data_IF_136586562348
#
_entry.id   IF_136586562348
#
_cell.length_a   1.000
_cell.length_b   1.000
_cell.length_c   1.000
_cell.angle_alpha   90.00
_cell.angle_beta   90.00
_cell.angle_gamma   90.00
#
_symmetry.space_group_name_H-M   'P 1'
#
loop_
_entity.id
_entity.type
_entity.pdbx_description
1 polymer ?
#
# COMPACT_ATOMS: atom_id res chain seq x y z
N UNK A 1 16.60 9.10 59.28
CA UNK A 1 17.12 10.59 57.85
C UNK A 1 17.84 10.06 57.03
N UNK A 2 19.03 9.64 57.17
CA UNK A 2 19.92 8.82 56.57
C UNK A 2 19.75 7.59 55.46
N UNK A 3 18.94 7.05 55.81
CA UNK A 3 18.70 5.87 55.30
C UNK A 3 17.76 6.06 53.64
N UNK A 4 16.85 6.89 54.10
CA UNK A 4 15.76 7.80 53.12
C UNK A 4 16.77 8.43 51.96
N UNK A 5 17.42 9.29 52.29
CA UNK A 5 18.39 9.93 51.54
C UNK A 5 19.23 8.70 50.63
N UNK A 6 19.97 7.50 51.06
CA UNK A 6 20.44 6.75 50.49
C UNK A 6 19.65 5.96 49.91
N UNK A 7 18.35 5.40 49.48
CA UNK A 7 17.43 5.28 49.27
C UNK A 7 17.03 6.21 47.57
N UNK A 8 16.91 7.48 47.94
CA UNK A 8 16.19 8.31 47.27
C UNK A 8 17.76 8.47 46.09
N UNK A 9 19.17 8.27 46.73
CA UNK A 9 20.33 8.48 45.58
C UNK A 9 20.60 7.40 45.02
N UNK A 10 19.84 6.17 45.06
CA UNK A 10 20.10 5.04 44.51
C UNK A 10 19.32 4.82 43.69
N UNK A 11 17.26 5.21 43.48
CA UNK A 11 16.89 5.54 43.11
C UNK A 11 17.28 6.70 41.76
N UNK A 12 17.60 7.80 41.92
CA UNK A 12 17.74 8.69 40.99
C UNK A 12 18.60 7.90 40.17
N UNK A 13 20.12 7.11 40.66
CA UNK A 13 21.31 6.48 39.67
C UNK A 13 20.52 5.60 39.12
N UNK A 14 19.18 4.94 39.93
CA UNK A 14 18.76 3.45 38.86
C UNK A 14 18.01 4.66 37.72
N UNK A 15 17.43 5.63 38.04
CA UNK A 15 16.63 6.18 36.96
C UNK A 15 17.40 6.49 35.75
N UNK A 16 18.68 7.04 36.13
CA UNK A 16 19.41 7.76 35.08
C UNK A 16 19.98 6.52 33.99
N UNK A 17 20.26 5.46 34.83
CA UNK A 17 20.33 4.34 34.17
C UNK A 17 19.50 3.84 33.17
N UNK A 18 18.25 4.02 33.31
CA UNK A 18 17.25 3.30 32.75
C UNK A 18 16.71 4.39 31.63
N UNK A 19 17.02 5.65 31.69
CA UNK A 19 17.05 6.39 30.94
C UNK A 19 17.88 6.26 29.53
N UNK A 20 19.28 6.41 30.13
CA UNK A 20 20.58 5.69 28.95
C UNK A 20 20.03 4.45 28.39
N UNK A 21 19.58 3.86 29.02
CA UNK A 21 18.99 2.40 28.10
C UNK A 21 17.96 2.43 27.16
N UNK A 22 16.92 3.38 27.92
CA UNK A 22 15.86 3.75 27.15
C UNK A 22 16.31 4.40 25.60
N UNK A 23 17.47 5.35 25.85
CA UNK A 23 18.08 6.20 24.97
C UNK A 23 18.32 5.81 24.03
N UNK A 24 19.36 4.24 24.32
CA UNK A 24 20.35 3.61 23.39
C UNK A 24 19.02 2.45 22.50
N UNK A 25 17.87 2.49 23.04
CA UNK A 25 16.80 1.33 22.70
C UNK A 25 16.50 2.27 21.26
N UNK A 26 15.82 3.52 21.47
CA UNK A 26 15.27 4.49 20.78
C UNK A 26 16.24 4.44 19.56
N UNK A 27 17.77 5.19 20.12
CA UNK A 27 18.77 4.63 18.83
C UNK A 27 18.87 3.66 17.76
N UNK A 28 18.68 2.14 18.29
CA UNK A 28 19.13 1.45 17.72
C UNK A 28 17.45 1.21 17.39
N UNK A 29 16.62 1.55 17.54
CA UNK A 29 15.37 1.25 16.56
C UNK A 29 15.39 2.03 15.43
N UNK A 30 15.81 3.54 15.67
CA UNK A 30 16.45 4.01 14.43
C UNK A 30 16.94 4.09 13.45
N UNK A 31 18.27 3.46 13.28
CA UNK A 31 19.09 2.57 12.96
C UNK A 31 18.37 1.04 12.16
N UNK A 32 17.40 0.27 12.71
CA UNK A 32 16.91 -0.68 12.20
C UNK A 32 15.98 -0.30 11.42
N UNK A 33 15.14 0.89 11.30
CA UNK A 33 14.34 1.39 10.34
C UNK A 33 15.26 1.96 9.25
N UNK A 34 16.39 2.81 9.48
CA UNK A 34 17.25 2.84 8.48
C UNK A 34 17.48 1.90 7.44
N UNK A 35 17.78 0.75 8.24
CA UNK A 35 18.67 -0.45 7.63
C UNK A 35 17.55 -1.33 6.80
N UNK A 36 16.36 -1.38 7.34
CA UNK A 36 15.01 -2.23 6.94
C UNK A 36 14.46 -1.41 5.59
N UNK A 37 14.91 0.24 5.42
CA UNK A 37 14.48 0.99 4.52
C UNK A 37 15.49 0.72 3.14
N UNK A 38 17.16 0.66 3.70
CA UNK A 38 17.63 0.54 3.01
C UNK A 38 17.43 -0.95 1.85
N UNK A 39 17.53 -2.10 2.91
CA UNK A 39 17.42 -2.98 2.08
C UNK A 39 15.83 -3.41 1.42
N UNK A 40 14.84 -2.61 1.63
CA UNK A 40 13.48 -2.42 0.92
C UNK A 40 14.16 -1.54 -0.23
N UNK A 41 14.99 -0.34 -0.54
CA UNK A 41 15.33 0.37 -1.83
C UNK A 41 16.22 -1.15 -2.52
N UNK A 42 17.12 -1.74 -1.90
CA UNK A 42 17.86 -3.16 -3.09
C UNK A 42 17.09 -3.71 -3.60
N UNK A 43 15.79 -4.08 -2.80
CA UNK A 43 14.84 -5.61 -3.05
C UNK A 43 14.05 -4.75 -4.25
N UNK A 44 13.73 -3.60 -4.33
CA UNK A 44 12.86 -3.11 -4.96
C UNK A 44 13.62 -2.24 -6.51
N UNK A 45 15.01 -2.07 -6.06
CA UNK A 45 15.70 -1.71 -7.59
C UNK A 45 15.98 -3.34 -8.37
N UNK A 46 16.24 -4.36 -7.43
CA UNK A 46 16.22 -5.32 -8.28
C UNK A 46 14.97 -6.27 -8.94
N UNK A 47 13.75 -5.88 -8.14
CA UNK A 47 12.54 -6.41 -8.88
C UNK A 47 11.87 -5.18 -10.18
N UNK A 48 12.59 -4.49 -10.07
CA UNK A 48 13.01 -3.10 -11.38
C UNK A 48 13.10 -4.12 -12.71
N UNK A 49 14.99 -4.16 -12.37
CA UNK A 49 15.77 -4.45 -13.39
C UNK A 49 15.23 -6.04 -13.47
N UNK A 50 14.68 -6.58 -13.08
CA UNK A 50 14.25 -8.19 -13.32
C UNK A 50 13.05 -8.01 -13.98
N UNK A 51 11.65 -7.36 -13.67
CA UNK A 51 11.05 -6.93 -14.37
C UNK A 51 10.90 -6.47 -15.60
N UNK A 52 11.87 -5.85 -16.25
CA UNK A 52 12.24 -5.45 -17.53
C UNK A 52 12.73 -6.41 -18.35
N UNK A 53 13.85 -7.10 -17.26
CA UNK A 53 14.71 -8.24 -18.06
C UNK A 53 13.84 -9.46 -18.37
N UNK A 54 12.31 -9.55 -17.83
CA UNK A 54 11.61 -10.78 -18.01
C UNK A 54 10.20 -10.34 -18.42
N UNK A 55 10.16 -9.24 -19.03
CA UNK A 55 8.92 -9.16 -20.12
C UNK A 55 7.45 -9.08 -19.52
N UNK A 56 7.66 -8.45 -17.90
CA UNK A 56 6.48 -8.73 -17.04
C UNK A 56 5.16 -7.55 -17.32
N UNK A 57 4.02 -8.35 -17.22
CA UNK A 57 3.01 -6.87 -17.22
C UNK A 57 3.00 -5.95 -16.44
N UNK A 58 2.40 -4.59 -16.51
CA UNK A 58 2.18 -3.42 -15.78
C UNK A 58 1.10 -4.10 -14.16
N UNK A 59 0.25 -4.75 -14.72
CA UNK A 59 -1.12 -5.53 -14.11
C UNK A 59 0.23 -6.28 -12.97
N UNK A 60 0.92 -7.27 -13.24
CA UNK A 60 1.55 -7.77 -11.97
C UNK A 60 2.78 -7.25 -11.51
N UNK A 61 2.84 -6.11 -11.69
CA UNK A 61 4.04 -4.94 -10.88
C UNK A 61 2.69 -4.35 -9.92
N UNK A 62 1.36 -3.88 -10.34
CA UNK A 62 0.28 -3.55 -9.69
C UNK A 62 -0.03 -4.55 -8.58
N UNK A 63 -0.29 -5.36 -8.62
CA UNK A 63 -0.57 -6.88 -7.63
C UNK A 63 0.62 -6.89 -7.48
N UNK A 64 1.74 -6.73 -7.14
CA UNK A 64 3.12 -7.21 -6.50
C UNK A 64 3.37 -5.75 -5.46
N UNK A 65 3.01 -5.07 -5.99
CA UNK A 65 3.19 -3.54 -4.89
C UNK A 65 2.01 -3.68 -3.83
N UNK A 66 0.72 -4.27 -3.87
CA UNK A 66 -0.35 -4.05 -3.57
C UNK A 66 0.07 -5.37 -2.16
N UNK A 67 0.22 -6.50 -2.77
CA UNK A 67 0.74 -7.20 -1.94
C UNK A 67 1.87 -6.64 -0.75
N UNK A 68 3.00 -5.91 -1.34
CA UNK A 68 3.91 -5.22 -0.47
C UNK A 68 3.21 -4.52 0.17
N UNK A 69 2.41 -3.58 0.30
CA UNK A 69 1.44 -2.43 1.16
C UNK A 69 0.67 -3.52 1.86
N UNK A 70 -0.08 -4.61 1.56
CA UNK A 70 -0.81 -5.24 2.48
C UNK A 70 0.05 -5.67 3.65
N UNK A 71 1.35 -6.07 3.36
CA UNK A 71 2.14 -6.79 4.58
C UNK A 71 2.52 -5.42 5.15
N UNK A 72 3.25 -4.35 4.69
CA UNK A 72 2.83 -3.21 5.80
C UNK A 72 2.25 -2.73 6.65
N UNK A 73 0.58 -2.88 6.00
CA UNK A 73 -0.66 -3.12 6.77
C UNK A 73 -0.91 -4.10 7.92
N UNK A 74 0.35 -4.90 8.06
CA UNK A 74 0.28 -6.13 8.80
C UNK A 74 -0.76 -7.60 8.75
N UNK A 75 -0.70 -7.65 6.89
CA UNK A 75 -1.02 -9.07 6.18
C UNK A 75 -0.01 -9.50 5.63
N UNK A 76 1.03 -10.23 6.25
CA UNK A 76 1.76 -10.38 5.44
C UNK A 76 1.59 -11.86 4.90
N UNK A 77 0.03 -12.36 4.87
CA UNK A 77 -0.34 -13.76 4.07
C UNK A 77 -1.21 -13.44 3.24
N UNK A 78 -1.27 -11.45 2.58
CA UNK A 78 -2.55 -11.29 1.66
C UNK A 78 -1.73 -11.69 0.37
N UNK A 79 -2.41 -12.12 -0.36
CA UNK A 79 -2.21 -12.67 -1.79
C UNK A 79 -3.68 -11.15 -2.59
N UNK A 80 -2.77 -11.16 -3.86
CA UNK A 80 -3.37 -10.05 -4.77
C UNK A 80 -3.49 -11.04 -5.91
N UNK A 81 -4.60 -11.70 -6.18
CA UNK A 81 -4.84 -12.36 -7.62
C UNK A 81 -6.28 -11.85 -8.36
N UNK A 82 -5.88 -12.46 -9.47
CA UNK A 82 -7.11 -11.91 -10.42
C UNK A 82 -8.59 -12.25 -10.20
N UNK A 83 -9.73 -12.03 -10.47
CA UNK A 83 -10.78 -12.88 -9.61
C UNK A 83 -11.84 -12.57 -10.88
N UNK A 84 -12.27 -13.51 -11.00
CA UNK A 84 -13.78 -13.70 -11.82
C UNK A 84 -15.46 -13.94 -11.00
N UNK A 85 -16.02 -13.07 -11.30
CA UNK A 85 -17.34 -12.64 -10.71
C UNK A 85 -18.32 -13.18 -12.09
N UNK A 86 -19.57 -13.49 -11.80
CA UNK A 86 -20.50 -13.55 -12.77
C UNK A 86 -21.99 -12.93 -12.07
N UNK A 87 -22.30 -11.89 -12.84
CA UNK A 87 -23.53 -10.71 -12.47
C UNK A 87 -24.59 -10.83 -13.89
N UNK A 88 -25.52 -10.91 -13.42
CA UNK A 88 -26.61 -11.25 -14.69
C UNK A 88 -26.36 -12.12 -16.01
N UNK A 89 -25.29 -13.07 -15.63
CA UNK A 89 -24.95 -14.29 -17.09
C UNK A 89 -23.85 -13.46 -17.42
N UNK A 90 -23.08 -12.03 -17.30
CA UNK A 90 -21.88 -11.75 -17.63
C UNK A 90 -20.76 -11.92 -17.02
N UNK A 91 -19.22 -12.20 -17.57
CA UNK A 91 -18.10 -12.73 -16.68
C UNK A 91 -17.39 -11.32 -16.14
N UNK A 92 -17.56 -10.81 -14.77
CA UNK A 92 -16.92 -9.51 -14.48
C UNK A 92 -15.44 -9.73 -14.09
N UNK A 93 -14.33 -9.52 -14.64
CA UNK A 93 -13.04 -9.31 -14.29
C UNK A 93 -12.53 -8.38 -13.37
N UNK A 94 -11.91 -8.65 -12.39
CA UNK A 94 -11.05 -8.03 -11.23
C UNK A 94 -10.07 -7.97 -11.23
N UNK A 95 -9.18 -7.30 -11.46
CA UNK A 95 -7.47 -6.77 -11.84
C UNK A 95 -7.15 -7.47 -11.03
N UNK A 96 -7.12 -6.55 -9.75
CA UNK A 96 -6.74 -6.89 -8.32
C UNK A 96 -7.22 -7.35 -7.02
N UNK A 97 -7.80 -8.68 -6.65
CA UNK A 97 -8.81 -9.04 -5.41
C UNK A 97 -8.00 -9.65 -4.34
N UNK A 98 -8.25 -9.16 -3.56
CA UNK A 98 -7.61 -10.17 -2.03
C UNK A 98 -8.64 -10.24 -0.91
N UNK A 99 -8.87 -11.41 -0.19
CA UNK A 99 -10.19 -12.03 0.21
C UNK A 99 -9.79 -11.38 1.45
N UNK A 100 -8.71 -11.57 2.16
CA UNK A 100 -8.42 -10.70 3.86
C UNK A 100 -7.02 -10.30 3.69
N UNK A 101 -7.00 -8.82 3.62
CA UNK A 101 -8.03 -7.94 4.14
C UNK A 101 -9.16 -7.76 2.36
N UNK A 102 -10.25 -7.51 2.67
CA UNK A 102 -11.03 -7.50 1.50
C UNK A 102 -10.71 -6.40 0.49
N UNK A 103 -10.00 -6.57 -0.59
CA UNK A 103 -9.65 -5.70 -1.23
C UNK A 103 -10.01 -5.53 -2.69
N UNK A 104 -10.30 -4.64 -3.38
CA UNK A 104 -10.53 -4.64 -4.88
C UNK A 104 -10.26 -3.65 -5.80
N UNK A 105 -9.30 -3.82 -6.48
CA UNK A 105 -8.33 -2.87 -7.26
C UNK A 105 -8.35 -2.95 -9.07
N UNK A 106 -8.60 -1.95 -9.67
CA UNK A 106 -8.10 -2.05 -11.16
C UNK A 106 -6.93 -1.33 -11.52
N UNK A 107 -6.59 -2.22 -12.90
CA UNK A 107 -4.96 -1.59 -13.22
C UNK A 107 -5.34 -0.85 -14.52
N UNK A 108 -5.20 0.74 -14.81
CA UNK A 108 -5.30 0.99 -16.24
C UNK A 108 -3.67 1.83 -16.80
N UNK A 109 -3.75 1.06 -18.07
CA UNK A 109 -2.61 1.26 -18.65
C UNK A 109 -2.41 3.06 -19.06
N UNK A 110 -3.26 3.68 -19.21
CA UNK A 110 -3.20 4.81 -19.97
C UNK A 110 -4.46 5.83 -19.52
N UNK A 111 -4.34 6.73 -19.52
CA UNK A 111 -5.71 7.86 -19.21
C UNK A 111 -5.18 9.16 -19.72
N UNK A 112 -5.76 9.69 -20.59
CA UNK A 112 -5.64 10.68 -21.58
C UNK A 112 -6.58 11.86 -20.62
N UNK A 113 -8.09 11.96 -20.81
CA UNK A 113 -8.71 12.80 -20.36
C UNK A 113 -9.16 13.18 -19.56
N UNK A 114 -10.35 13.53 -18.77
CA UNK A 114 -11.13 13.61 -17.20
C UNK A 114 -12.29 12.56 -17.61
N UNK A 115 -13.11 12.67 -18.66
CA UNK A 115 -13.86 11.45 -18.88
C UNK A 115 -13.58 10.07 -18.48
N UNK A 116 -12.42 9.99 -19.85
CA UNK A 116 -11.84 8.75 -19.10
C UNK A 116 -11.45 8.32 -17.97
N UNK A 117 -10.82 9.24 -16.75
CA UNK A 117 -10.53 8.87 -15.66
C UNK A 117 -12.00 8.92 -14.71
N UNK A 118 -12.70 9.71 -14.81
CA UNK A 118 -13.94 9.12 -14.26
C UNK A 118 -15.18 7.80 -14.47
N UNK A 119 -14.69 7.65 -15.87
CA UNK A 119 -15.12 6.06 -16.65
C UNK A 119 -14.63 5.43 -16.13
N UNK A 120 -13.40 5.31 -15.47
CA UNK A 120 -12.37 4.41 -15.01
C UNK A 120 -12.64 4.14 -13.07
N UNK A 121 -12.83 5.60 -12.64
CA UNK A 121 -13.59 5.67 -11.18
C UNK A 121 -15.01 4.45 -10.93
N UNK A 122 -15.46 5.01 -12.15
CA UNK A 122 -17.20 4.19 -11.84
C UNK A 122 -17.07 3.09 -12.44
N UNK A 123 -15.73 2.82 -13.05
CA UNK A 123 -15.77 0.96 -13.30
C UNK A 123 -15.44 0.22 -11.62
N UNK A 124 -14.30 1.41 -11.13
CA UNK A 124 -13.80 0.25 -10.48
C UNK A 124 -15.00 0.75 -9.06
N UNK A 125 -15.88 1.51 -8.86
CA UNK A 125 -17.41 1.63 -8.16
C UNK A 125 -17.98 0.43 -8.43
N UNK A 126 -18.32 0.23 -9.50
CA UNK A 126 -19.43 -0.86 -9.99
C UNK A 126 -18.63 -2.47 -9.43
N UNK A 127 -17.20 -2.56 -9.66
CA UNK A 127 -16.72 -3.78 -8.64
C UNK A 127 -16.62 -4.18 -7.94
N UNK A 128 -16.43 -2.46 -7.45
CA UNK A 128 -16.57 -2.93 -5.68
C UNK A 128 -18.04 -2.94 -5.32
N UNK A 129 -19.27 -2.54 -5.43
CA UNK A 129 -20.24 -2.87 -4.94
C UNK A 129 -20.75 -4.57 -5.15
N UNK A 130 -20.22 -4.83 -6.63
CA UNK A 130 -20.53 -6.22 -6.26
C UNK A 130 -19.76 -6.96 -5.93
N UNK A 131 -18.56 -6.35 -5.41
CA UNK A 131 -17.40 -7.50 -4.41
C UNK A 131 -18.49 -7.44 -2.81
N UNK A 132 -18.64 -5.97 -2.66
CA UNK A 132 -19.80 -6.07 -1.39
C UNK A 132 -20.76 -7.24 -1.46
N UNK A 133 -21.67 -6.75 -2.23
CA UNK A 133 -22.93 -7.75 -2.67
C UNK A 133 -22.57 -9.31 -2.34
N UNK A 134 -21.36 -10.03 -3.01
CA UNK A 134 -21.41 -11.04 -2.95
C UNK A 134 -20.74 -11.42 -1.71
N UNK A 135 -19.67 -11.19 -0.56
CA UNK A 135 -19.07 -10.56 0.58
C UNK A 135 -19.69 -10.64 1.65
N UNK A 136 -20.95 -9.68 1.31
CA UNK A 136 -21.59 -9.77 2.38
C UNK A 136 -20.95 -8.44 3.09
N UNK A 137 -19.84 -8.28 2.98
CA UNK A 137 -19.46 -6.72 3.89
C UNK A 137 -18.79 -6.07 3.22
N UNK A 138 -18.15 -4.81 3.81
CA UNK A 138 -17.53 -3.07 2.67
C UNK A 138 -15.99 -3.85 2.50
N UNK A 139 -15.98 -3.54 1.46
CA UNK A 139 -14.01 -3.45 1.05
C UNK A 139 -13.41 -2.47 1.70
N UNK A 140 -12.17 -3.27 2.26
CA UNK A 140 -11.32 -2.61 3.32
C UNK A 140 -10.42 -1.74 2.76
N UNK A 141 -10.34 -2.16 1.61
CA UNK A 141 -9.12 -1.27 0.78
C UNK A 141 -9.91 -0.70 -0.83
N UNK A 142 -9.93 0.56 -1.36
CA UNK A 142 -9.98 0.27 -3.29
C UNK A 142 -9.26 0.76 -3.63
N UNK A 143 -8.56 0.12 -4.64
CA UNK A 143 -7.34 0.74 -4.80
C UNK A 143 -7.76 1.03 -6.40
N UNK A 144 -7.04 2.03 -7.08
CA UNK A 144 -7.00 2.53 -8.47
C UNK A 144 -5.48 2.50 -8.80
N UNK A 145 -5.00 1.36 -10.30
CA UNK A 145 -3.13 2.22 -10.24
C UNK A 145 -3.52 2.57 -12.02
N UNK A 146 -2.87 3.24 -12.28
CA UNK A 146 -2.79 3.92 -13.32
C UNK A 146 -1.23 4.03 -14.20
N UNK A 147 -0.93 3.64 -14.87
CA UNK A 147 0.35 3.93 -15.19
C UNK A 147 0.58 5.13 -15.62
N UNK A 148 -0.24 5.75 -17.31
CA UNK A 148 0.40 6.70 -17.59
C UNK A 148 -1.01 8.03 -17.60
N UNK A 149 -0.89 9.27 -17.22
CA UNK A 149 -1.89 9.65 -16.84
C UNK A 149 -1.57 11.25 -17.41
N UNK A 150 -2.28 11.90 -18.19
CA UNK A 150 -2.05 13.51 -18.31
C UNK A 150 -3.00 14.35 -17.52
N UNK A 151 -1.92 15.35 -17.18
CA UNK A 151 -2.40 16.50 -16.46
C UNK A 151 -3.70 16.71 -16.04
N UNK A 152 -4.38 17.00 -16.67
CA UNK A 152 -5.87 17.03 -16.73
C UNK A 152 -7.08 16.09 -16.20
N UNK A 153 -6.53 14.51 -16.33
CA UNK A 153 -6.92 13.44 -15.92
C UNK A 153 -6.75 13.63 -14.46
N UNK A 154 -5.53 13.43 -14.66
CA UNK A 154 -4.89 13.71 -12.93
C UNK A 154 -5.27 14.15 -11.92
N UNK A 155 -5.57 15.46 -11.99
CA UNK A 155 -6.47 15.94 -11.30
C UNK A 155 -8.14 15.51 -11.03
N UNK A 156 -8.35 14.81 -12.10
CA UNK A 156 -9.84 14.30 -11.56
C UNK A 156 -9.67 13.12 -11.27
N UNK A 157 -8.73 12.42 -11.60
CA UNK A 157 -9.02 11.19 -10.64
C UNK A 157 -8.39 11.01 -9.04
N UNK A 158 -7.51 12.43 -8.81
CA UNK A 158 -7.31 12.58 -7.35
C UNK A 158 -8.63 13.25 -7.16
N UNK A 159 -8.96 13.96 -7.41
CA UNK A 159 -10.14 14.79 -6.83
C UNK A 159 -11.02 13.19 -6.67
N UNK A 160 -11.91 12.60 -7.56
CA UNK A 160 -12.60 11.78 -7.64
C UNK A 160 -12.31 10.24 -6.75
N UNK A 161 -11.14 10.12 -6.69
CA UNK A 161 -10.39 8.96 -5.54
C UNK A 161 -10.62 9.50 -3.92
N UNK A 162 -10.39 10.53 -3.70
CA UNK A 162 -10.65 11.32 -2.35
C UNK A 162 -11.70 11.35 -2.02
N UNK A 163 -12.92 11.58 -2.71
CA UNK A 163 -14.37 11.56 -2.83
C UNK A 163 -14.96 10.02 -2.54
N UNK A 164 -14.34 9.15 -2.99
CA UNK A 164 -14.85 8.02 -3.16
C UNK A 164 -13.70 6.87 -2.23
N UNK A 165 -12.64 7.64 -1.34
CA UNK A 165 -12.03 6.78 -0.85
C UNK A 165 -11.18 5.56 -1.68
N UNK A 166 -10.91 6.08 -2.23
CA UNK A 166 -10.20 4.92 -3.40
C UNK A 166 -8.86 5.60 -3.13
N UNK A 167 -7.47 4.74 -3.18
CA UNK A 167 -5.66 4.74 -3.01
C UNK A 167 -5.64 5.29 -4.33
N UNK A 168 -5.61 5.55 -5.46
CA UNK A 168 -4.44 6.23 -6.05
C UNK A 168 -3.48 5.73 -6.04
N UNK A 169 -2.80 5.06 -7.34
CA UNK A 169 -1.79 4.65 -7.33
C UNK A 169 -0.83 4.86 -8.66
N UNK A 170 -0.33 5.78 -9.07
CA UNK A 170 0.39 6.67 -10.51
C UNK A 170 1.80 5.61 -10.65
N UNK A 171 1.40 5.54 -12.25
CA UNK A 171 2.39 4.60 -12.32
C UNK A 171 4.07 5.38 -12.16
N UNK A 172 3.84 6.33 -12.48
CA UNK A 172 5.26 7.66 -11.68
C UNK A 172 5.32 7.26 -10.28
N UNK A 173 4.49 7.41 -9.26
CA UNK A 173 4.35 7.24 -8.25
C UNK A 173 5.05 5.81 -7.86
N UNK A 174 4.74 4.70 -8.41
CA UNK A 174 5.02 3.11 -8.12
C UNK A 174 6.59 3.58 -8.97
N UNK A 175 6.78 3.71 -9.88
CA UNK A 175 8.39 4.26 -10.18
C UNK A 175 8.81 4.82 -8.64
N UNK A 176 8.29 6.38 -9.00
CA UNK A 176 9.27 6.90 -7.36
C UNK A 176 9.18 6.35 -6.22
N UNK A 177 8.42 5.80 -5.68
CA UNK A 177 7.94 4.84 -4.34
C UNK A 177 9.02 3.40 -4.57
N UNK A 178 9.40 3.08 -5.94
CA UNK A 178 10.19 2.03 -6.05
C UNK A 178 11.58 2.69 -6.62
N UNK A 179 11.87 3.69 -7.11
CA UNK A 179 13.04 4.16 -7.09
C UNK A 179 13.79 5.16 -5.68
N UNK A 180 12.80 5.25 -4.74
CA UNK A 180 13.50 5.77 -3.06
C UNK A 180 14.07 4.40 -2.63
#
# INVERSE_FOLDING_TARGET
VNRLWEEVRALREGQERLWESVRRLEENQSRLWEEHRRLREYVKAGFRDLSMALGVTFEMHASSFLELLLEEMGYPQARVEKKYLVEDGEVIEIDMFCEEPLVVGEVTTHIATAEAAKAEVEKLLRRVRLVERKYGRKVDLIVLTASTVTPEAHEELRRSSKEHGIRLVLGREIEERLTI
#
